data_IF_884624283110
#
_entry.id   IF_884624283110
#
_cell.length_a   1.000
_cell.length_b   1.000
_cell.length_c   1.000
_cell.angle_alpha   90.00
_cell.angle_beta   90.00
_cell.angle_gamma   90.00
#
_symmetry.space_group_name_H-M   'P 1'
#
loop_
_entity.id
_entity.type
_entity.pdbx_description
1 polymer ?
#
# COMPACT_ATOMS: atom_id res chain seq x y z
N UNK A 1 -43.86 -19.41 9.32
CA UNK A 1 -43.13 -20.03 8.54
C UNK A 1 -42.61 -19.95 7.18
N UNK A 2 -41.92 -19.78 6.87
CA UNK A 2 -40.61 -19.27 6.99
C UNK A 2 -40.31 -17.84 6.31
N UNK A 3 -39.68 -16.61 7.00
CA UNK A 3 -39.06 -14.96 6.56
C UNK A 3 -37.92 -15.47 6.08
N UNK A 4 -37.55 -15.40 4.57
CA UNK A 4 -36.42 -15.34 4.36
C UNK A 4 -36.13 -14.95 2.95
N UNK A 5 -35.60 -13.24 3.04
CA UNK A 5 -34.18 -13.26 2.47
C UNK A 5 -33.42 -12.39 3.33
N UNK A 6 -31.96 -13.01 3.24
CA UNK A 6 -31.11 -11.73 4.35
C UNK A 6 -30.67 -10.84 2.75
N UNK A 7 -30.27 -9.81 3.88
CA UNK A 7 -29.33 -8.64 2.88
C UNK A 7 -28.47 -8.77 1.46
N UNK A 8 -28.23 -8.83 0.58
CA UNK A 8 -27.34 -8.71 -0.58
C UNK A 8 -26.18 -8.00 0.25
N UNK A 9 -25.20 -8.40 1.02
CA UNK A 9 -23.86 -8.27 1.28
C UNK A 9 -23.77 -7.23 0.28
N UNK A 10 -23.82 -6.00 -0.16
CA UNK A 10 -23.24 -5.49 -1.13
C UNK A 10 -21.46 -5.27 -1.17
N UNK A 11 -20.75 -6.05 -1.71
CA UNK A 11 -19.43 -6.13 -1.85
C UNK A 11 -19.03 -4.10 -1.75
N UNK A 12 -18.02 -3.97 -0.45
CA UNK A 12 -17.61 -3.18 -0.59
C UNK A 12 -16.43 -2.91 -1.47
N UNK A 13 -16.67 -2.12 -2.61
CA UNK A 13 -15.75 -1.76 -3.36
C UNK A 13 -15.16 -0.74 -2.06
N UNK A 14 -13.94 -1.21 -1.22
CA UNK A 14 -13.26 -0.36 -0.69
C UNK A 14 -12.56 0.69 -1.96
N UNK A 15 -13.41 2.29 -1.84
CA UNK A 15 -12.92 3.24 -2.15
C UNK A 15 -11.74 3.05 -2.15
N UNK A 16 -10.94 3.11 -3.93
CA UNK A 16 -9.48 3.06 -3.66
C UNK A 16 -9.36 4.46 -2.88
N UNK A 17 -8.46 4.53 -1.67
CA UNK A 17 -8.00 5.22 -1.23
C UNK A 17 -6.64 5.87 -1.41
N UNK A 18 -7.41 7.77 -2.13
CA UNK A 18 -6.02 7.63 -2.93
C UNK A 18 -4.61 7.72 -2.16
N UNK A 19 -3.82 6.89 -2.71
CA UNK A 19 -2.19 6.25 -2.75
C UNK A 19 -1.89 7.69 -2.95
N UNK A 20 -1.20 8.46 -2.02
CA UNK A 20 0.04 9.86 -1.46
C UNK A 20 1.19 9.69 -2.68
N UNK A 21 1.51 10.99 -3.15
CA UNK A 21 2.92 10.26 -4.09
C UNK A 21 4.30 10.57 -3.02
N UNK A 22 4.12 10.90 -1.78
CA UNK A 22 4.78 11.02 -0.65
C UNK A 22 4.40 9.93 0.11
N UNK A 23 4.75 9.49 1.14
CA UNK A 23 4.20 8.65 2.48
C UNK A 23 4.90 9.59 3.66
N UNK A 24 3.88 9.84 4.56
CA UNK A 24 4.01 10.80 6.00
C UNK A 24 5.35 9.70 6.47
N UNK A 25 6.41 10.53 6.61
CA UNK A 25 7.48 10.08 7.60
C UNK A 25 7.34 10.44 9.01
N UNK A 26 7.85 8.77 9.97
CA UNK A 26 7.71 9.38 11.53
C UNK A 26 9.05 8.31 11.70
N UNK A 27 9.55 8.62 13.20
CA UNK A 27 9.81 7.35 13.60
C UNK A 27 9.24 6.37 14.59
N UNK A 28 8.15 6.31 14.10
CA UNK A 28 6.83 4.94 15.17
C UNK A 28 6.30 4.97 13.84
N UNK A 29 5.33 3.68 13.63
CA UNK A 29 4.08 3.35 12.85
C UNK A 29 3.17 4.43 13.25
N UNK A 30 2.97 5.12 11.55
CA UNK A 30 1.47 6.01 11.68
C UNK A 30 0.62 4.92 10.96
N UNK A 31 -0.96 5.95 11.73
CA UNK A 31 -2.12 5.63 10.74
C UNK A 31 -2.25 5.40 9.03
N UNK A 32 -1.44 5.92 8.45
CA UNK A 32 -0.97 5.85 6.91
C UNK A 32 -0.46 4.62 7.24
N UNK A 33 0.73 4.22 7.85
CA UNK A 33 1.27 2.47 7.55
C UNK A 33 0.57 1.42 8.14
N UNK A 34 -0.56 1.81 8.85
CA UNK A 34 -1.68 0.46 9.07
C UNK A 34 -2.37 0.35 8.28
N UNK A 35 -2.82 1.43 7.58
CA UNK A 35 -4.08 1.27 6.49
C UNK A 35 -3.19 0.78 5.62
N UNK A 36 -1.91 1.18 4.65
CA UNK A 36 -1.82 0.51 3.42
C UNK A 36 -0.49 -0.46 3.84
N UNK A 37 -0.64 -1.13 4.97
CA UNK A 37 0.40 -2.32 5.33
C UNK A 37 0.44 -3.22 3.58
N UNK A 38 -0.83 -3.64 3.32
CA UNK A 38 -0.53 -4.77 2.57
C UNK A 38 -0.07 -3.59 1.21
N UNK A 39 -0.43 -2.87 0.77
CA UNK A 39 0.59 -2.21 -0.24
C UNK A 39 1.90 -2.05 -0.16
N UNK A 40 2.98 -1.87 1.23
CA UNK A 40 4.07 -1.81 1.29
C UNK A 40 5.00 -3.87 1.16
N UNK A 41 3.81 -4.54 1.51
CA UNK A 41 3.85 -5.93 1.39
C UNK A 41 4.25 -6.01 -0.09
N UNK A 42 3.16 -5.87 -1.20
CA UNK A 42 3.27 -6.12 -2.04
C UNK A 42 4.23 -5.46 -3.34
N UNK A 43 4.27 -3.90 -3.05
CA UNK A 43 5.58 -3.87 -3.41
C UNK A 43 7.01 -4.11 -3.10
N UNK A 44 7.37 -4.93 -1.65
CA UNK A 44 8.47 -5.68 -1.38
C UNK A 44 8.62 -6.87 -2.19
N UNK A 45 6.98 -7.54 -2.27
CA UNK A 45 7.19 -8.67 -3.13
C UNK A 45 7.63 -8.69 -4.28
N UNK A 46 7.14 -7.56 -5.16
CA UNK A 46 7.48 -6.89 -6.43
C UNK A 46 8.83 -6.44 -6.29
N UNK A 47 9.75 -6.13 -5.89
CA UNK A 47 10.60 -5.45 -5.50
C UNK A 47 12.27 -7.12 -5.49
N UNK A 48 11.33 -7.75 -4.83
CA UNK A 48 12.03 -9.01 -4.79
C UNK A 48 11.85 -10.00 -6.19
N UNK A 49 10.79 -9.65 -6.74
CA UNK A 49 10.86 -10.20 -8.06
C UNK A 49 11.22 -9.44 -9.45
N UNK A 50 12.36 -8.45 -9.11
CA UNK A 50 12.66 -7.76 -10.24
C UNK A 50 11.91 -6.72 -10.51
N UNK A 51 10.89 -6.56 -10.28
CA UNK A 51 9.60 -5.79 -10.82
C UNK A 51 10.38 -4.52 -11.05
N UNK A 52 9.73 -3.85 -12.09
CA UNK A 52 10.41 -2.06 -12.41
C UNK A 52 9.61 -1.29 -12.00
N UNK A 53 9.63 0.19 -11.62
CA UNK A 53 9.11 1.08 -11.01
C UNK A 53 7.67 0.97 -11.64
N UNK A 54 8.02 1.18 -12.90
CA UNK A 54 6.26 1.12 -13.56
C UNK A 54 5.51 0.23 -13.50
N UNK A 55 5.88 -1.06 -13.40
CA UNK A 55 5.15 -2.11 -13.09
C UNK A 55 4.56 -1.89 -12.05
N UNK A 56 5.68 -1.61 -10.49
CA UNK A 56 4.79 -1.91 -9.23
C UNK A 56 4.20 -0.47 -9.36
N UNK A 57 4.42 0.66 -10.07
CA UNK A 57 3.48 1.71 -10.15
C UNK A 57 2.21 1.32 -10.39
N UNK A 58 2.05 0.79 -11.74
CA UNK A 58 1.01 0.09 -12.22
C UNK A 58 0.13 -0.92 -12.21
N UNK A 59 0.74 -1.59 -10.95
CA UNK A 59 0.09 -3.02 -10.79
C UNK A 59 -0.07 -2.98 -9.16
N UNK A 60 0.79 -2.43 -8.41
CA UNK A 60 0.93 -2.30 -6.50
C UNK A 60 -0.63 -0.45 -6.50
N UNK A 61 0.61 0.50 -7.00
CA UNK A 61 -0.35 1.71 -6.48
C UNK A 61 -1.38 2.37 -7.78
N UNK A 62 -1.49 1.71 -8.50
CA UNK A 62 -2.76 2.19 -9.58
C UNK A 62 -2.50 3.00 -10.11
N UNK A 63 -1.15 3.81 -10.65
CA UNK A 63 -0.64 5.29 -10.65
C UNK A 63 0.00 4.45 -12.64
N UNK A 64 -0.75 5.72 -13.28
CA UNK A 64 -0.18 4.92 -14.58
C UNK A 64 0.98 5.56 -15.21
N UNK A 65 2.13 5.35 -15.42
CA UNK A 65 3.56 5.77 -15.24
C UNK A 65 3.89 6.45 -16.74
N UNK A 66 3.01 6.01 -17.87
CA UNK A 66 3.18 6.56 -18.68
C UNK A 66 2.13 7.81 -18.84
N UNK A 67 1.24 8.28 -18.47
CA UNK A 67 0.46 9.65 -18.32
C UNK A 67 1.19 10.40 -17.08
N UNK A 68 1.69 9.42 -16.01
CA UNK A 68 2.33 10.16 -14.79
C UNK A 68 3.43 10.18 -14.27
N UNK A 69 4.56 10.32 -15.11
CA UNK A 69 6.06 9.50 -14.52
C UNK A 69 6.71 9.87 -13.88
N UNK A 70 6.54 11.10 -13.52
CA UNK A 70 7.11 11.50 -12.30
C UNK A 70 6.16 10.87 -11.04
N UNK A 71 5.31 11.06 -10.63
CA UNK A 71 4.07 10.57 -9.71
C UNK A 71 4.44 9.04 -9.40
N UNK A 72 4.55 8.41 -10.74
CA UNK A 72 4.61 7.38 -10.45
C UNK A 72 5.85 6.91 -9.55
N UNK A 73 7.04 7.21 -10.36
CA UNK A 73 8.32 7.05 -9.40
C UNK A 73 8.86 7.91 -8.22
N UNK A 74 7.96 8.63 -7.87
CA UNK A 74 7.97 9.17 -6.49
C UNK A 74 7.06 8.66 -5.27
N UNK A 75 5.95 7.89 -6.01
CA UNK A 75 4.73 7.49 -4.87
C UNK A 75 5.85 5.62 -4.60
N UNK A 76 5.73 4.95 -5.89
CA UNK A 76 6.70 4.02 -5.32
C UNK A 76 8.52 3.81 -4.73
N UNK A 77 8.82 4.97 -4.80
CA UNK A 77 10.35 4.94 -4.05
C UNK A 77 9.92 5.27 -2.63
N UNK A 78 9.06 6.40 -2.42
CA UNK A 78 8.63 6.39 -0.77
C UNK A 78 8.02 5.51 0.06
N UNK A 79 7.05 4.78 -1.13
CA UNK A 79 6.52 3.50 -0.51
C UNK A 79 7.62 2.91 0.04
N UNK A 80 8.50 2.14 -0.90
CA UNK A 80 9.69 1.32 -0.45
C UNK A 80 10.39 1.99 0.36
N UNK A 81 10.59 2.84 0.27
CA UNK A 81 11.60 3.77 1.53
C UNK A 81 10.75 3.02 2.70
N UNK A 82 9.84 3.36 2.94
CA UNK A 82 8.93 3.33 4.07
C UNK A 82 8.71 1.97 4.17
N UNK A 83 8.49 1.29 3.16
CA UNK A 83 8.20 -0.29 3.61
C UNK A 83 9.43 -1.09 4.13
N UNK A 84 10.98 -0.75 3.56
CA UNK A 84 11.62 -1.21 3.88
C UNK A 84 12.52 -0.42 5.34
N UNK A 85 11.74 0.47 5.79
CA UNK A 85 12.37 1.32 7.32
C UNK A 85 11.19 0.22 8.43
N UNK A 86 10.41 0.08 7.82
CA UNK A 86 9.62 -0.84 8.50
C UNK A 86 9.90 -2.09 8.93
N UNK A 87 10.09 -2.88 8.01
CA UNK A 87 11.14 -4.55 8.20
C UNK A 87 12.54 -4.60 9.00
N UNK A 88 13.08 -3.46 8.78
CA UNK A 88 14.52 -3.22 9.18
C UNK A 88 14.53 -2.66 10.63
N UNK A 89 13.17 -1.63 11.15
CA UNK A 89 13.40 -1.11 12.20
C UNK A 89 12.23 -1.03 13.38
N UNK A 90 10.66 -0.79 12.12
CA UNK A 90 9.33 -0.23 12.72
C UNK A 90 8.84 -1.99 13.16
N UNK A 91 9.30 -2.64 13.04
CA UNK A 91 8.82 -3.84 13.09
C UNK A 91 9.01 -4.46 15.09
N UNK A 92 10.09 -3.66 15.41
CA UNK A 92 10.28 -4.18 16.79
C UNK A 92 9.04 -3.48 17.41
N UNK A 93 8.57 -2.48 17.23
CA UNK A 93 7.31 -1.60 17.38
C UNK A 93 6.13 -2.90 17.41
N UNK A 94 5.84 -3.96 16.55
CA UNK A 94 4.86 -4.79 15.96
C UNK A 94 5.20 -5.18 17.31
N UNK A 95 5.98 -5.59 18.18
CA UNK A 95 6.53 -7.00 18.85
C UNK A 95 6.47 -6.28 20.14
N UNK A 96 6.76 -4.80 20.43
CA UNK A 96 7.19 -4.32 21.84
C UNK A 96 5.53 -4.48 22.75
N UNK A 97 4.60 -4.96 22.71
CA UNK A 97 3.31 -5.33 23.24
C UNK A 97 3.33 -6.36 24.32
#
# INVERSE_FOLDING_TARGET
MPDHNKPQTGKRVAMKRKVQDEVPWSDSLTAYDNEHFTIYMRLLDASADDASEDEMAQLVLGIDPMREPERARMAVRSHLDRANWMVTTGYKELFAR
#
